data_IF_939234166294
#
_entry.id   IF_939234166294
#
_cell.length_a   1.000
_cell.length_b   1.000
_cell.length_c   1.000
_cell.angle_alpha   90.00
_cell.angle_beta   90.00
_cell.angle_gamma   90.00
#
_symmetry.space_group_name_H-M   'P 1'
#
loop_
_entity.id
_entity.type
_entity.pdbx_description
1 polymer ?
#
# COMPACT_ATOMS: atom_id res chain seq x y z
N UNK A 1 0.55 -14.46 -19.76
CA UNK A 1 1.45 -14.37 -19.16
C UNK A 1 1.21 -14.80 -18.08
N UNK A 2 2.28 -14.72 -17.44
CA UNK A 2 2.92 -15.16 -16.09
C UNK A 2 2.74 -14.20 -15.09
N UNK A 3 2.57 -13.89 -13.73
CA UNK A 3 2.95 -12.40 -13.07
C UNK A 3 4.12 -13.27 -12.41
N UNK A 4 4.84 -13.80 -12.53
CA UNK A 4 6.17 -14.09 -11.93
C UNK A 4 7.13 -13.14 -11.18
N UNK A 5 6.99 -11.80 -11.37
CA UNK A 5 7.48 -10.76 -10.50
C UNK A 5 6.21 -10.71 -9.54
N UNK A 6 5.40 -10.68 -9.38
CA UNK A 6 4.28 -10.57 -8.71
C UNK A 6 4.49 -11.63 -7.25
N UNK A 7 5.08 -12.81 -8.03
CA UNK A 7 5.49 -14.02 -6.74
C UNK A 7 6.92 -13.49 -6.29
N UNK A 8 7.17 -13.19 -6.76
CA UNK A 8 8.41 -12.23 -6.04
C UNK A 8 8.77 -10.98 -5.19
N UNK A 9 7.69 -10.69 -5.09
CA UNK A 9 7.70 -9.29 -4.52
C UNK A 9 7.57 -9.53 -3.17
N UNK A 10 8.61 -9.05 -2.27
CA UNK A 10 8.26 -8.82 -0.67
C UNK A 10 7.97 -7.73 0.10
N UNK A 11 7.33 -8.03 0.97
CA UNK A 11 6.72 -6.86 1.78
C UNK A 11 7.24 -6.72 3.75
N UNK A 12 8.03 -5.55 3.82
CA UNK A 12 8.47 -5.34 5.16
C UNK A 12 7.48 -4.43 5.65
N UNK A 13 7.79 -4.38 6.98
CA UNK A 13 7.46 -3.29 7.50
C UNK A 13 7.87 -3.00 8.91
N UNK A 14 7.75 -2.10 9.43
CA UNK A 14 7.95 -1.98 11.22
C UNK A 14 6.92 -2.24 11.96
N UNK A 15 7.07 -3.32 13.40
CA UNK A 15 6.09 -3.94 14.11
C UNK A 15 5.26 -2.71 14.96
N UNK A 16 5.84 -1.78 15.04
CA UNK A 16 5.17 -0.48 15.66
C UNK A 16 4.36 0.19 14.63
N UNK A 17 4.90 0.72 13.82
CA UNK A 17 4.14 1.43 12.89
C UNK A 17 2.78 1.01 12.36
N UNK A 18 2.48 -0.64 12.47
CA UNK A 18 1.66 -1.61 11.91
C UNK A 18 0.45 -1.77 13.37
N UNK A 19 1.20 -1.95 14.21
CA UNK A 19 0.31 -1.85 15.13
C UNK A 19 -0.95 -0.07 15.46
N UNK A 20 0.58 0.72 15.60
CA UNK A 20 -0.21 2.58 15.43
C UNK A 20 -1.04 2.27 14.41
N UNK A 21 -0.72 1.98 12.89
CA UNK A 21 -2.01 2.39 11.99
C UNK A 21 -3.11 1.61 12.85
N UNK A 22 -2.77 0.13 12.74
CA UNK A 22 -4.21 -0.66 12.97
C UNK A 22 -5.13 0.69 14.46
N UNK A 23 -4.64 0.51 15.13
CA UNK A 23 -5.61 1.62 15.89
C UNK A 23 -6.03 2.95 15.66
N UNK A 24 -4.96 3.69 14.59
CA UNK A 24 -5.48 5.24 14.43
C UNK A 24 -6.73 5.11 13.00
N UNK A 25 -6.81 4.04 12.25
CA UNK A 25 -7.00 4.18 11.15
C UNK A 25 -8.14 2.64 10.94
N UNK A 26 -7.82 1.51 11.46
CA UNK A 26 -8.43 0.94 12.03
C UNK A 26 -8.08 -0.57 10.62
N UNK A 27 -6.78 -0.27 10.05
CA UNK A 27 -6.35 -0.97 8.76
C UNK A 27 -4.93 -1.59 8.73
N UNK A 28 -4.91 -2.64 9.28
CA UNK A 28 -3.82 -4.03 9.39
C UNK A 28 -2.81 -3.69 8.25
N UNK A 29 -1.55 -3.86 8.08
CA UNK A 29 -0.77 -3.76 7.33
C UNK A 29 -0.90 -5.22 6.59
N UNK A 30 -1.12 -6.68 6.59
CA UNK A 30 -1.57 -7.56 6.43
C UNK A 30 -2.74 -6.94 5.49
N UNK A 31 -3.79 -6.54 6.25
CA UNK A 31 -5.00 -5.90 4.76
C UNK A 31 -4.22 -5.02 3.52
N UNK A 32 -3.34 -4.29 3.87
CA UNK A 32 -2.74 -2.93 2.62
C UNK A 32 -1.86 -3.69 2.13
N UNK A 33 -1.50 -5.20 2.46
CA UNK A 33 -0.48 -5.93 1.69
C UNK A 33 -1.47 -6.62 0.57
N UNK A 34 -2.39 -6.59 0.76
CA UNK A 34 -3.48 -7.59 -0.45
C UNK A 34 -3.75 -6.65 -1.29
N UNK A 35 -3.76 -5.31 -1.28
CA UNK A 35 -4.44 -4.35 -1.82
C UNK A 35 -3.26 -4.51 -2.95
N UNK A 36 -2.16 -5.10 -2.87
CA UNK A 36 -1.08 -5.18 -4.23
C UNK A 36 -1.49 -6.07 -5.16
N UNK A 37 -2.35 -6.91 -4.68
CA UNK A 37 -3.11 -8.15 -6.00
C UNK A 37 -4.41 -7.72 -6.64
N UNK A 38 -4.89 -6.19 -6.15
CA UNK A 38 -5.90 -5.97 -6.93
C UNK A 38 -4.88 -5.80 -7.92
N UNK A 39 -5.46 -6.53 -9.36
CA UNK A 39 -4.98 -5.75 -10.65
C UNK A 39 -5.49 -4.41 -11.32
N UNK A 40 -6.55 -4.02 -10.88
CA UNK A 40 -7.43 -2.63 -10.86
C UNK A 40 -6.95 -1.61 -9.90
N UNK A 41 -5.75 -1.88 -9.03
CA UNK A 41 -5.19 -0.77 -8.12
C UNK A 41 -4.43 0.46 -8.87
N UNK A 42 -4.78 1.37 -8.72
CA UNK A 42 -3.85 2.70 -9.05
C UNK A 42 -2.45 3.01 -8.23
N UNK A 43 -2.08 3.17 -9.00
CA UNK A 43 -0.16 3.89 -7.92
C UNK A 43 -0.09 5.12 -8.43
N UNK A 44 0.23 6.05 -7.74
CA UNK A 44 0.33 7.28 -7.86
C UNK A 44 1.50 7.74 -6.98
N UNK A 45 2.01 9.06 -7.25
CA UNK A 45 3.23 9.43 -6.09
C UNK A 45 3.01 10.02 -5.51
N UNK A 46 3.26 9.85 -4.13
CA UNK A 46 3.00 10.64 -3.03
C UNK A 46 3.34 12.22 -3.34
N UNK A 47 2.37 12.94 -3.13
CA UNK A 47 3.13 14.28 -2.89
C UNK A 47 3.36 15.12 -2.13
N UNK A 48 3.65 14.51 -0.84
CA UNK A 48 3.92 14.42 0.47
C UNK A 48 5.04 14.23 0.65
N UNK A 49 5.81 13.26 -0.25
CA UNK A 49 6.73 12.24 -0.14
C UNK A 49 8.18 13.18 0.54
N UNK A 50 9.01 12.58 1.59
CA UNK A 50 10.10 13.38 1.77
C UNK A 50 11.39 13.33 0.61
N UNK A 51 11.99 14.42 1.07
CA UNK A 51 13.25 14.05 0.31
C UNK A 51 14.24 13.11 0.10
N UNK A 52 14.23 12.43 0.91
CA UNK A 52 14.82 11.55 1.19
C UNK A 52 14.26 10.37 0.82
N UNK A 53 13.37 9.97 0.05
CA UNK A 53 12.57 8.53 0.20
C UNK A 53 11.45 8.68 -0.76
N UNK A 54 11.61 8.50 -2.25
CA UNK A 54 10.13 8.73 -3.04
C UNK A 54 9.04 7.45 -2.79
N UNK A 55 7.78 7.94 -2.51
CA UNK A 55 6.40 7.52 -1.27
C UNK A 55 5.92 7.27 -2.80
N UNK A 56 5.01 6.24 -2.51
CA UNK A 56 3.52 6.08 -3.89
C UNK A 56 3.10 5.59 -2.95
N UNK A 57 1.80 5.89 -3.25
CA UNK A 57 0.02 5.31 -2.79
C UNK A 57 -0.60 4.88 -3.67
N UNK A 58 -1.00 3.28 -3.69
CA UNK A 58 -1.57 2.45 -3.83
C UNK A 58 -2.97 2.67 -3.45
N UNK A 59 -4.13 2.95 -4.71
CA UNK A 59 -5.22 2.63 -4.33
C UNK A 59 -6.22 1.45 -5.29
N UNK A 60 -6.60 0.61 -3.84
CA UNK A 60 -7.38 -0.27 -4.53
C UNK A 60 -8.19 -1.09 -3.48
N UNK A 61 -8.79 -1.91 -4.16
CA UNK A 61 -9.53 -3.41 -2.98
C UNK A 61 -8.24 -3.87 -2.21
N UNK A 62 -9.00 -4.09 -0.85
CA UNK A 62 -7.99 -5.28 -0.07
C UNK A 62 -9.03 -6.41 0.05
N UNK A 63 -8.49 -7.42 0.29
CA UNK A 63 -9.00 -8.40 0.43
C UNK A 63 -10.44 -8.56 0.63
N UNK A 64 -11.02 -7.80 2.08
CA UNK A 64 -12.20 -7.44 2.90
C UNK A 64 -12.92 -6.94 2.11
N UNK A 65 -12.21 -6.27 0.87
CA UNK A 65 -13.43 -5.51 -0.02
C UNK A 65 -13.44 -4.06 0.39
N UNK A 66 -12.84 -3.87 1.23
CA UNK A 66 -12.01 -2.08 1.49
C UNK A 66 -11.57 -1.27 0.72
N UNK A 67 -12.08 -0.37 0.34
CA UNK A 67 -10.71 0.19 -0.64
C UNK A 67 -9.91 1.77 0.41
N UNK A 68 -9.29 0.96 0.00
CA UNK A 68 -7.54 1.18 1.02
C UNK A 68 -6.19 1.88 0.23
N UNK A 69 -5.83 3.16 0.86
CA UNK A 69 -5.03 3.61 0.04
C UNK A 69 -3.66 3.16 1.07
N UNK A 70 -2.63 2.88 0.50
CA UNK A 70 -1.44 2.20 1.10
C UNK A 70 -0.49 2.63 0.63
N UNK A 71 0.34 3.67 1.77
CA UNK A 71 1.41 4.80 1.17
C UNK A 71 2.93 4.08 1.69
N UNK A 72 3.67 3.76 0.76
CA UNK A 72 4.75 2.89 0.64
C UNK A 72 5.58 3.14 -0.12
N UNK A 73 6.56 2.89 0.00
CA UNK A 73 7.91 3.13 -1.12
C UNK A 73 8.59 1.20 -1.21
N UNK A 74 9.64 1.21 -2.23
CA UNK A 74 10.37 0.41 -2.52
C UNK A 74 11.92 0.53 -1.79
N UNK A 75 12.81 -1.07 -1.70
CA UNK A 75 13.90 -1.21 -1.60
C UNK A 75 14.13 -2.20 -2.40
N UNK A 76 15.45 -2.21 -2.56
CA UNK A 76 16.05 -3.82 -3.39
C UNK A 76 15.85 -3.52 -4.65
N UNK A 77 16.32 -2.58 -5.13
CA UNK A 77 15.54 -2.28 -6.66
C UNK A 77 14.13 -2.78 -7.08
N UNK A 78 13.56 -2.14 -6.27
CA UNK A 78 11.95 -2.79 -6.51
C UNK A 78 11.56 -4.07 -6.37
N UNK A 79 12.26 -4.95 -5.47
CA UNK A 79 11.97 -6.24 -5.66
C UNK A 79 11.33 -6.24 -3.93
N UNK A 80 10.92 -5.09 -2.78
CA UNK A 80 10.40 -5.13 -1.84
C UNK A 80 10.18 -3.98 -1.74
N UNK A 81 8.85 -4.47 -0.79
CA UNK A 81 7.17 -3.14 -0.51
C UNK A 81 7.76 -2.77 0.90
N UNK A 82 8.17 -1.29 1.34
CA UNK A 82 7.99 -1.01 2.41
C UNK A 82 6.52 -0.55 3.11
N UNK A 83 5.97 -1.05 3.75
CA UNK A 83 4.44 -0.37 3.75
C UNK A 83 4.76 0.41 4.79
N UNK A 84 3.98 2.13 4.40
CA UNK A 84 4.43 2.92 5.44
C UNK A 84 3.12 3.29 6.23
N UNK A 85 1.87 3.54 5.71
CA UNK A 85 1.28 3.24 6.24
C UNK A 85 -0.23 2.98 5.38
N UNK A 86 -1.14 2.97 6.02
CA UNK A 86 -3.37 2.68 4.78
C UNK A 86 -3.81 2.86 6.19
N UNK A 87 -4.79 3.54 4.88
CA UNK A 87 -6.12 3.98 5.54
C UNK A 87 -7.16 3.77 4.28
N UNK A 88 -8.76 3.99 4.65
CA UNK A 88 -9.45 3.79 4.08
C UNK A 88 -9.96 5.07 2.79
N UNK A 89 -9.98 4.73 1.74
CA UNK A 89 -10.09 5.92 0.71
C UNK A 89 -11.44 6.54 0.87
N UNK A 90 -11.40 7.79 1.30
CA UNK A 90 -12.38 8.64 1.32
C UNK A 90 -13.33 8.13 0.15
N UNK A 91 -14.87 8.73 -0.17
CA UNK A 91 -15.51 8.61 -1.35
C UNK A 91 -15.28 9.61 -2.82
N UNK A 92 -14.84 10.77 -2.16
CA UNK A 92 -13.94 10.89 -3.10
C UNK A 92 -12.45 10.77 -3.93
N UNK A 93 -11.66 10.01 -2.98
CA UNK A 93 -10.29 9.24 -3.28
C UNK A 93 -11.14 7.58 -4.14
N UNK A 94 -12.02 7.34 -3.58
CA UNK A 94 -12.30 6.42 -4.19
C UNK A 94 -12.59 6.35 -5.94
N UNK A 95 -13.23 7.68 -6.05
CA UNK A 95 -13.72 7.83 -7.38
C UNK A 95 -12.38 8.16 -8.52
N UNK A 96 -10.87 7.50 -7.87
CA UNK A 96 -9.95 7.98 -8.45
C UNK A 96 -9.59 6.52 -9.01
N UNK A 97 -10.44 5.53 -8.60
CA UNK A 97 -10.25 3.76 -8.94
C UNK A 97 -10.89 3.43 -10.09
#
# INVERSE_FOLDING_TARGET
MYNVHMTSLRFEWEPRKASANLKKHGVSFEEAKSVFYDESAKLISDPDHSEDEERFILLGFSHSLRMILVCHCYRSEGNVVRIISARKATPKESKAY
#
